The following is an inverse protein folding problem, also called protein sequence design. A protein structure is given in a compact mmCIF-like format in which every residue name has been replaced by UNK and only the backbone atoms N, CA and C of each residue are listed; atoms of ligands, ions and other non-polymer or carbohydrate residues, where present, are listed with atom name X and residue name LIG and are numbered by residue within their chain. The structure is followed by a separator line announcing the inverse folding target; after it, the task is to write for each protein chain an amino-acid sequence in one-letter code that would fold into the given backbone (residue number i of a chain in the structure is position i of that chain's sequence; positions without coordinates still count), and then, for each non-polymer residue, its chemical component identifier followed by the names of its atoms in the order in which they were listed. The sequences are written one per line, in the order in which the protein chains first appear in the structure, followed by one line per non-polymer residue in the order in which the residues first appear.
data_IF_247673940266
#
_entry.id   IF_247673940266
#
_cell.length_a   1.000
_cell.length_b   1.000
_cell.length_c   1.000
_cell.angle_alpha   90.00
_cell.angle_beta   90.00
_cell.angle_gamma   90.00
#
_symmetry.space_group_name_H-M   'P 1'
#
loop_
_entity.id
_entity.type
_entity.pdbx_description
1 polymer ?
#
# COMPACT_ATOMS: atom_id res chain seq x y z
N UNK A 1 1.63 5.47 8.20
CA UNK A 1 1.37 4.97 9.75
C UNK A 1 2.32 4.39 10.02
N UNK A 2 2.66 2.90 9.46
CA UNK A 2 4.15 2.18 9.72
C UNK A 2 5.73 2.86 10.30
N UNK A 3 5.56 4.27 9.71
CA UNK A 3 7.00 5.07 9.67
C UNK A 3 6.71 5.76 11.80
N UNK A 4 5.67 6.01 11.81
CA UNK A 4 5.42 6.88 13.20
C UNK A 4 5.27 5.16 14.20
N UNK A 5 4.25 4.35 13.79
CA UNK A 5 4.76 3.03 14.70
C UNK A 5 5.52 2.89 14.91
N UNK A 6 7.09 2.72 13.97
CA UNK A 6 7.59 2.40 14.11
C UNK A 6 8.79 2.81 15.66
N UNK A 7 8.28 4.31 14.81
CA UNK A 7 9.46 5.40 15.80
C UNK A 7 8.65 5.06 17.56
N UNK A 8 7.06 5.06 17.57
CA UNK A 8 6.53 5.03 18.84
C UNK A 8 7.09 3.71 19.37
N UNK A 9 7.35 2.62 18.69
CA UNK A 9 7.63 1.35 19.19
C UNK A 9 9.17 1.17 19.60
N UNK A 10 10.16 2.15 18.97
CA UNK A 10 11.53 2.00 19.55
C UNK A 10 11.57 3.00 20.75
N UNK A 11 11.10 4.07 20.31
CA UNK A 11 11.05 4.90 21.46
C UNK A 11 10.78 4.00 23.23
N UNK A 12 10.26 2.91 22.93
CA UNK A 12 9.40 2.26 24.11
C UNK A 12 10.21 1.21 24.17
N UNK A 13 11.84 0.96 23.33
CA UNK A 13 12.77 -0.20 23.70
C UNK A 13 12.59 -1.11 22.84
N UNK A 14 11.23 -1.38 21.60
CA UNK A 14 11.39 -2.42 20.49
C UNK A 14 12.59 -2.54 19.65
N UNK A 15 13.40 -3.20 19.47
CA UNK A 15 14.81 -3.73 18.61
C UNK A 15 14.51 -4.11 17.58
N UNK A 16 13.57 -5.03 17.02
CA UNK A 16 12.91 -5.87 16.04
C UNK A 16 11.69 -5.15 15.42
N UNK A 17 11.57 -4.65 14.31
CA UNK A 17 10.19 -3.90 13.48
C UNK A 17 10.15 -5.47 12.29
N UNK A 18 9.15 -5.03 11.64
CA UNK A 18 8.71 -5.55 10.75
C UNK A 18 7.40 -4.81 10.28
N UNK A 19 7.56 -3.68 9.25
CA UNK A 19 7.34 -2.78 8.65
C UNK A 19 6.00 -3.39 7.43
N UNK A 20 4.87 -3.21 7.01
CA UNK A 20 3.81 -3.56 6.47
C UNK A 20 3.04 -3.10 5.08
N UNK A 21 3.05 -3.63 4.33
CA UNK A 21 2.41 -2.97 2.98
C UNK A 21 1.27 -3.94 2.56
N UNK A 22 0.22 -3.85 2.24
CA UNK A 22 -1.21 -4.40 1.56
C UNK A 22 -1.25 -4.08 0.34
N UNK A 23 -1.05 -5.41 -0.56
CA UNK A 23 -1.12 -5.26 -2.23
C UNK A 23 -2.42 -4.24 -2.82
N UNK A 24 -1.29 -3.26 -3.59
CA UNK A 24 -2.41 -2.33 -4.26
C UNK A 24 -3.07 -3.08 -5.54
N UNK A 25 -1.75 -3.98 -6.03
CA UNK A 25 -1.71 -4.82 -7.70
C UNK A 25 -1.24 -4.49 -8.68
N UNK A 26 -0.67 -2.83 -9.05
CA UNK A 26 -0.04 -2.87 -9.62
C UNK A 26 1.83 -3.33 -9.57
N UNK A 27 2.36 -4.16 -9.82
CA UNK A 27 3.62 -4.89 -9.76
C UNK A 27 5.00 -3.27 -9.48
N UNK A 28 4.45 -2.39 -10.44
CA UNK A 28 6.07 -1.71 -10.17
C UNK A 28 5.49 -0.72 -8.82
N UNK A 29 4.38 -0.19 -8.81
CA UNK A 29 4.07 0.69 -7.29
C UNK A 29 3.94 -0.32 -6.01
N UNK A 30 3.70 -1.06 -6.05
CA UNK A 30 3.41 -2.31 -4.83
C UNK A 30 5.55 -2.79 -4.60
N UNK A 31 5.89 -2.84 -5.69
CA UNK A 31 7.13 -2.96 -5.52
C UNK A 31 8.08 -1.89 -4.75
N UNK A 32 7.80 -0.41 -5.63
CA UNK A 32 8.26 0.58 -5.19
C UNK A 32 7.98 1.36 -3.41
N UNK A 33 6.43 0.47 -3.15
CA UNK A 33 5.96 0.57 -2.35
C UNK A 33 7.00 0.29 -0.70
N UNK A 34 7.04 -1.09 -0.87
CA UNK A 34 7.96 -1.62 -0.18
C UNK A 34 9.19 -1.64 0.23
N UNK A 35 9.79 -0.90 -0.93
CA UNK A 35 11.47 -0.12 -1.24
C UNK A 35 11.28 0.88 -0.47
N UNK A 36 10.16 1.74 -0.59
CA UNK A 36 10.09 3.37 -0.37
C UNK A 36 10.07 3.35 1.57
N UNK A 37 8.95 2.06 1.80
CA UNK A 37 8.67 1.93 3.14
C UNK A 37 9.83 1.57 3.84
N UNK A 38 10.80 0.75 3.32
CA UNK A 38 12.17 0.03 4.14
C UNK A 38 13.13 1.19 4.31
N UNK A 39 13.51 2.11 3.25
CA UNK A 39 14.71 3.29 2.82
C UNK A 39 13.74 4.02 3.93
N UNK A 40 12.55 4.71 3.93
CA UNK A 40 12.18 5.67 4.95
C UNK A 40 11.90 4.62 6.22
N UNK A 41 12.02 4.18 6.85
CA UNK A 41 11.50 3.48 7.86
C UNK A 41 13.15 3.49 8.94
N UNK A 42 14.34 3.13 8.11
CA UNK A 42 15.26 2.89 8.70
C UNK A 42 16.00 4.49 8.74
N UNK A 43 15.53 5.45 7.62
CA UNK A 43 16.15 6.58 7.55
C UNK A 43 15.50 7.67 9.21
N UNK A 44 14.24 7.63 9.07
CA UNK A 44 13.51 8.02 10.36
C UNK A 44 13.99 7.74 11.92
N UNK A 45 13.88 5.88 12.08
CA UNK A 45 14.92 5.63 12.84
C UNK A 45 16.24 5.93 13.25
N UNK A 46 16.94 6.04 11.87
CA UNK A 46 18.15 6.90 12.39
C UNK A 46 18.37 8.38 12.96
N UNK A 47 17.47 8.74 12.02
CA UNK A 47 17.17 10.55 12.31
C UNK A 47 16.52 10.67 14.01
N UNK A 48 16.23 9.61 14.24
CA UNK A 48 15.86 10.06 16.15
C UNK A 48 17.03 9.28 17.07
N UNK A 49 17.76 8.60 16.18
CA UNK A 49 18.72 7.73 16.66
C UNK A 49 18.71 6.60 17.11
N UNK A 50 17.62 5.43 16.78
CA UNK A 50 17.60 3.95 17.23
C UNK A 50 18.11 3.33 15.87
N UNK A 51 19.44 3.49 16.46
CA UNK A 51 20.14 2.88 15.12
C UNK A 51 20.87 1.13 15.46
N UNK A 52 20.02 0.41 16.80
CA UNK A 52 19.87 -0.43 16.82
C UNK A 52 19.07 -1.47 16.70
N UNK A 53 18.16 -0.68 16.10
CA UNK A 53 16.46 -1.74 16.05
C UNK A 53 16.57 -2.24 14.74
N UNK A 54 16.38 -3.61 14.12
CA UNK A 54 16.11 -4.22 13.10
C UNK A 54 14.92 -4.01 12.67
N UNK A 55 15.20 -3.22 11.59
CA UNK A 55 13.57 -3.30 10.12
C UNK A 55 13.62 -4.67 9.47
N UNK A 56 12.31 -5.07 9.38
CA UNK A 56 12.23 -6.28 8.29
C UNK A 56 10.69 -5.70 7.38
N UNK A 57 10.46 -6.03 6.48
CA UNK A 57 9.52 -5.86 5.61
C UNK A 57 8.26 -7.30 5.69
N UNK A 58 6.83 -6.94 5.26
CA UNK A 58 6.05 -7.93 5.17
C UNK A 58 4.91 -7.32 3.78
N UNK A 59 4.71 -8.30 3.60
CA UNK A 59 3.71 -7.76 1.94
C UNK A 59 2.61 -8.58 2.48
N UNK A 60 1.34 -7.79 2.38
CA UNK A 60 0.16 -8.54 2.36
C UNK A 60 -0.01 -8.92 1.08
N UNK A 61 -0.94 -10.20 0.68
CA UNK A 61 -1.57 -10.49 -0.35
C UNK A 61 -2.88 -9.90 -0.34
N UNK A 62 -3.52 -9.46 -1.73
CA UNK A 62 -4.22 -8.53 -2.09
C UNK A 62 -5.66 -8.22 -0.74
N UNK A 63 -5.88 -7.25 -0.14
CA UNK A 63 -6.66 -7.29 1.12
C UNK A 63 -8.45 -7.18 0.77
N UNK A 64 -8.28 -6.73 -0.44
CA UNK A 64 -9.61 -6.51 -0.80
C UNK A 64 -10.41 -7.79 -0.84
N UNK A 65 -12.04 -7.78 -1.72
CA UNK A 65 -12.51 -8.67 -2.49
C UNK A 65 -12.08 -10.18 -3.02
N UNK A 66 -12.31 -10.72 -3.16
CA UNK A 66 -11.26 -11.79 -4.00
C UNK A 66 -12.65 -12.24 -4.82
N UNK A 67 -12.45 -13.20 -6.14
CA UNK A 67 -13.15 -13.72 -6.49
C UNK A 67 -13.57 -14.96 -5.87
N UNK A 68 -15.00 -15.50 -6.05
CA UNK A 68 -15.59 -16.84 -5.54
C UNK A 68 -14.65 -17.91 -6.01
N UNK A 69 -14.69 -18.24 -7.76
CA UNK A 69 -13.88 -18.76 -8.25
C UNK A 69 -12.53 -19.39 -7.48
N UNK A 70 -12.20 -20.48 -7.23
CA UNK A 70 -11.20 -20.71 -6.40
C UNK A 70 -10.31 -20.56 -7.59
N UNK A 71 -9.96 -20.83 -8.75
CA UNK A 71 -8.73 -20.56 -9.83
C UNK A 71 -8.46 -19.47 -10.12
N UNK A 72 -9.66 -18.43 -10.29
CA UNK A 72 -9.16 -17.12 -10.38
C UNK A 72 -8.72 -16.85 -9.06
N UNK A 73 -9.01 -17.13 -7.58
CA UNK A 73 -8.57 -17.16 -6.69
C UNK A 73 -6.84 -17.06 -6.16
N UNK A 74 -6.32 -18.30 -6.74
CA UNK A 74 -5.53 -18.73 -7.08
C UNK A 74 -4.73 -17.81 -8.06
N UNK A 75 -4.82 -17.23 -9.20
CA UNK A 75 -4.78 -16.07 -9.67
C UNK A 75 -3.90 -14.99 -8.79
N UNK A 76 -5.01 -14.14 -8.06
CA UNK A 76 -4.81 -13.05 -6.90
C UNK A 76 -3.52 -13.22 -6.21
N UNK A 77 -3.62 -14.70 -5.56
CA UNK A 77 -2.45 -15.30 -4.76
C UNK A 77 -1.42 -15.26 -5.10
N UNK A 78 -0.86 -15.87 -5.88
CA UNK A 78 0.26 -15.83 -7.08
C UNK A 78 0.45 -14.55 -7.53
N UNK A 79 -0.35 -13.92 -8.09
CA UNK A 79 0.28 -12.29 -8.40
C UNK A 79 0.75 -11.92 -6.69
N UNK A 80 0.18 -11.63 -6.01
CA UNK A 80 0.38 -11.09 -4.94
C UNK A 80 1.78 -11.57 -4.00
N UNK A 81 1.96 -12.81 -4.28
CA UNK A 81 3.03 -13.57 -3.64
C UNK A 81 4.37 -13.17 -4.58
N UNK A 82 4.16 -12.90 -6.40
CA UNK A 82 5.20 -12.47 -7.17
C UNK A 82 5.72 -11.22 -7.01
N UNK A 83 4.93 -10.34 -6.51
CA UNK A 83 4.64 -8.67 -6.15
C UNK A 83 5.59 -8.66 -4.60
N UNK A 84 5.53 -9.74 -4.04
CA UNK A 84 6.26 -9.73 -2.97
C UNK A 84 7.74 -10.42 -2.67
N UNK A 85 7.75 -11.41 -3.64
CA UNK A 85 9.32 -11.51 -4.10
C UNK A 85 10.37 -10.59 -4.90
N UNK A 86 9.28 -10.17 -5.87
CA UNK A 86 10.49 -9.41 -6.72
C UNK A 86 10.53 -8.27 -6.30
N UNK A 87 9.77 -7.57 -4.73
CA UNK A 87 10.09 -6.51 -4.11
C UNK A 87 10.73 -7.13 -2.82
N UNK A 88 10.96 -8.15 -2.80
CA UNK A 88 12.16 -8.89 -1.53
C UNK A 88 11.81 -8.53 -0.49
N UNK A 89 10.64 -8.39 0.06
CA UNK A 89 9.82 -8.50 1.33
C UNK A 89 10.70 -9.77 2.21
N UNK A 90 10.47 -9.47 2.80
CA UNK A 90 10.96 -10.61 4.34
C UNK A 90 10.24 -11.54 4.74
N UNK A 91 8.87 -10.72 4.94
CA UNK A 91 7.73 -12.01 5.01
C UNK A 91 6.70 -11.71 3.95
N UNK A 92 5.74 -12.73 3.27
CA UNK A 92 4.72 -12.69 2.55
C UNK A 92 3.33 -13.03 3.67
N UNK A 93 2.62 -12.43 3.66
CA UNK A 93 1.08 -12.98 4.43
C UNK A 93 0.27 -13.64 3.35
N UNK A 94 -0.27 -15.05 3.60
CA UNK A 94 -0.90 -15.95 2.66
C UNK A 94 -2.37 -15.83 2.46
N UNK A 95 -3.14 -15.57 1.60
CA UNK A 95 -4.25 -15.84 1.37
C UNK A 95 -4.86 -17.14 0.93
N UNK A 96 -6.11 -17.20 0.48
CA UNK A 96 -7.06 -18.57 0.87
C UNK A 96 -7.78 -18.94 -0.81
N UNK A 97 -8.02 -19.52 -1.29
CA UNK A 97 -9.06 -19.88 -2.24
C UNK A 97 -10.63 -19.45 -1.35
N UNK A 98 -10.55 -19.54 -0.43
CA UNK A 98 -11.77 -19.22 0.63
C UNK A 98 -12.32 -18.25 0.12
N UNK A 99 -11.23 -17.25 0.27
CA UNK A 99 -11.24 -15.64 0.84
C UNK A 99 -12.33 -15.09 0.87
N UNK A 100 -13.03 -15.45 -0.58
CA UNK A 100 -14.44 -14.25 -0.70
C UNK A 100 -15.61 -15.75 -0.16
N UNK A 101 -15.85 -16.54 0.84
CA UNK A 101 -16.36 -17.46 0.94
C UNK A 101 -16.62 -17.03 2.79
N UNK A 102 -15.46 -17.09 3.64
CA UNK A 102 -15.08 -16.77 4.97
C UNK A 102 -13.64 -17.30 5.17
N UNK A 103 -13.49 -18.08 6.36
CA UNK A 103 -12.30 -18.68 7.29
C UNK A 103 -12.18 -19.78 6.52
N UNK A 104 -10.97 -19.79 5.72
CA UNK A 104 -10.82 -20.99 5.24
C UNK A 104 -10.25 -22.58 6.31
N UNK A 105 -11.09 -23.36 5.71
CA UNK A 105 -10.26 -24.70 5.84
C UNK A 105 -9.19 -25.20 5.67
N UNK A 106 -8.69 -25.85 6.83
CA UNK A 106 -6.94 -26.23 6.96
C UNK A 106 -6.54 -27.00 5.42
N UNK A 107 -6.85 -27.23 4.78
CA UNK A 107 -6.80 -28.03 3.35
C UNK A 107 -6.54 -26.47 2.57
N UNK A 108 -7.72 -25.46 2.60
CA UNK A 108 -7.79 -24.58 1.70
C UNK A 108 -6.43 -23.82 1.83
N UNK A 109 -6.13 -23.34 3.20
CA UNK A 109 -5.03 -22.51 4.07
C UNK A 109 -3.95 -22.89 3.14
N UNK A 110 -3.41 -24.36 3.65
CA UNK A 110 -2.17 -24.82 2.65
C UNK A 110 -1.94 -24.75 1.58
N UNK A 111 -2.92 -25.05 0.68
CA UNK A 111 -3.36 -25.11 -0.77
C UNK A 111 -2.86 -23.47 -1.12
N UNK A 112 -2.87 -22.40 -0.17
CA UNK A 112 -2.69 -21.20 -0.71
C UNK A 112 -0.90 -20.68 -0.54
N UNK A 113 -0.35 -21.48 0.69
CA UNK A 113 0.56 -21.67 1.36
C UNK A 113 1.58 -22.53 0.15
N UNK A 114 1.23 -23.61 -0.78
CA UNK A 114 1.79 -24.31 -1.70
C UNK A 114 2.26 -23.57 -3.08
N UNK A 115 1.38 -22.85 -3.16
CA UNK A 115 0.91 -22.30 -4.14
C UNK A 115 2.15 -20.76 -4.46
N UNK A 116 1.86 -20.06 -3.15
CA UNK A 116 3.00 -18.93 -2.79
C UNK A 116 4.45 -19.16 -2.42
N UNK A 117 4.57 -20.37 -2.10
CA UNK A 117 6.11 -20.96 -1.39
C UNK A 117 6.27 -21.60 -3.04
N UNK A 118 5.64 -22.12 -4.25
CA UNK A 118 6.30 -22.03 -5.43
C UNK A 118 6.62 -21.12 -5.92
N UNK A 119 6.16 -20.02 -5.73
CA UNK A 119 6.41 -18.55 -6.45
C UNK A 119 7.44 -17.84 -5.94
N UNK A 120 7.69 -18.18 -4.81
CA UNK A 120 8.81 -17.90 -3.86
C UNK A 120 10.32 -18.77 -4.26
N UNK A 121 10.51 -19.82 -4.95
CA UNK A 121 11.25 -20.89 -4.75
C UNK A 121 11.07 -20.39 -6.69
N UNK A 122 10.36 -20.11 -7.70
CA UNK A 122 10.89 -19.71 -8.74
C UNK A 122 11.19 -18.28 -8.42
N UNK A 123 11.08 -17.45 -8.32
CA UNK A 123 11.23 -16.33 -8.71
C UNK A 123 12.32 -15.54 -7.24
N UNK A 124 12.85 -16.39 -7.09
CA UNK A 124 13.80 -15.79 -5.24
C UNK A 124 14.96 -15.25 -6.25
N UNK A 125 15.32 -15.75 -7.25
CA UNK A 125 16.70 -15.22 -8.12
C UNK A 125 16.77 -13.95 -8.63
N UNK A 126 14.96 -12.93 -8.66
CA UNK A 126 14.75 -11.84 -9.26
C UNK A 126 14.58 -10.82 -8.63
N UNK A 127 15.15 -9.67 -8.69
CA UNK A 127 14.94 -8.51 -7.78
C UNK A 127 14.79 -7.12 -8.89
N UNK A 128 13.49 -6.21 -8.17
CA UNK A 128 12.92 -5.19 -9.30
C UNK A 128 13.04 -3.94 -8.25
N UNK A 129 13.68 -4.27 -7.51
CA UNK A 129 14.31 -3.29 -6.51
C UNK A 129 14.61 -2.03 -7.20
N UNK A 130 15.70 -2.00 -8.23
CA UNK A 130 16.65 -1.12 -8.94
C UNK A 130 16.14 -0.70 -10.13
N UNK A 131 14.80 -1.39 -10.93
CA UNK A 131 14.53 -1.01 -12.17
C UNK A 131 14.37 0.62 -11.82
N UNK A 132 14.15 1.54 -13.03
CA UNK A 132 14.06 2.63 -13.53
C UNK A 132 12.38 3.15 -12.96
N UNK A 133 11.41 2.57 -13.54
CA UNK A 133 10.42 2.65 -13.18
C UNK A 133 9.82 2.53 -11.62
N UNK A 134 10.51 1.40 -11.43
CA UNK A 134 10.21 1.31 -9.63
C UNK A 134 10.78 2.43 -8.79
N UNK A 135 12.51 2.91 -9.31
CA UNK A 135 13.32 3.62 -8.67
C UNK A 135 12.36 5.46 -8.77
N UNK A 136 11.51 5.61 -10.00
CA UNK A 136 10.55 6.62 -10.11
C UNK A 136 9.64 6.81 -9.27
N UNK A 137 8.73 5.61 -9.00
CA UNK A 137 7.48 5.53 -8.58
C UNK A 137 7.95 5.38 -7.00
N UNK A 138 9.02 5.24 -6.71
CA UNK A 138 9.37 5.42 -5.10
C UNK A 138 9.84 6.47 -4.62
N UNK A 139 10.48 7.36 -5.52
CA UNK A 139 10.81 8.92 -5.65
C UNK A 139 9.07 9.86 -4.84
N UNK A 140 8.32 9.82 -5.46
CA UNK A 140 6.99 9.73 -5.71
C UNK A 140 6.40 9.53 -4.24
N UNK A 141 6.27 7.94 -3.75
CA UNK A 141 5.48 7.83 -2.70
C UNK A 141 6.59 8.27 -1.69
N UNK A 142 7.88 8.32 -1.68
CA UNK A 142 8.86 9.17 -0.22
C UNK A 142 8.69 10.22 -0.57
N UNK A 143 8.17 11.32 -1.51
CA UNK A 143 8.08 12.09 -1.40
C UNK A 143 6.47 12.69 -0.78
N UNK A 144 5.53 11.85 -1.18
CA UNK A 144 3.92 11.85 -0.07
C UNK A 144 4.88 11.50 0.91
N UNK A 145 4.81 10.58 1.56
CA UNK A 145 5.25 10.02 2.78
C UNK A 145 6.00 11.57 3.74
N UNK A 146 7.08 11.67 3.21
CA UNK A 146 7.70 12.96 3.93
C UNK A 146 6.64 14.43 4.00
N UNK A 147 5.87 14.70 3.09
CA UNK A 147 4.99 15.75 3.08
C UNK A 147 4.26 15.35 4.32
N UNK A 148 3.54 13.95 4.82
CA UNK A 148 2.68 13.82 5.96
C UNK A 148 3.26 13.30 7.40
N UNK A 149 4.57 13.20 7.24
CA UNK A 149 5.80 12.84 8.37
C UNK A 149 6.17 14.09 9.03
N UNK A 150 6.44 14.84 8.09
CA UNK A 150 6.80 16.57 7.99
C UNK A 150 5.77 17.20 9.16
N UNK A 151 4.63 17.31 8.63
CA UNK A 151 3.48 17.43 8.93
C UNK A 151 3.05 17.11 10.22
N UNK A 152 3.28 15.63 10.75
CA UNK A 152 2.79 15.04 11.98
C UNK A 152 3.63 15.35 12.76
N UNK A 153 5.34 15.31 12.57
CA UNK A 153 6.23 16.01 13.79
C UNK A 153 6.04 17.94 13.77
N UNK A 154 5.21 18.46 13.18
CA UNK A 154 5.46 19.80 13.14
C UNK A 154 4.11 20.09 13.64
N UNK A 155 3.20 19.36 13.81
CA UNK A 155 1.83 19.37 14.80
C UNK A 155 1.94 19.04 16.08
N UNK A 156 3.00 17.98 16.43
CA UNK A 156 3.30 17.50 17.44
C UNK A 156 4.89 18.49 18.01
N UNK A 157 5.11 19.05 17.31
CA UNK A 157 6.44 19.80 17.70
C UNK A 157 7.45 18.87 18.53
N UNK A 158 7.40 18.00 17.31
CA UNK A 158 8.90 16.67 17.50
C UNK A 158 7.85 15.71 18.84
N UNK A 159 7.15 16.01 19.17
CA UNK A 159 6.38 14.39 19.87
C UNK A 159 6.17 13.99 18.46
N UNK A 160 6.18 12.55 17.98
CA UNK A 160 4.97 12.04 17.17
C UNK A 160 3.81 11.52 17.48
N UNK A 161 3.64 11.04 18.38
CA UNK A 161 2.60 10.89 19.67
C UNK A 161 1.92 11.79 19.53
N UNK A 162 1.88 12.60 20.49
CA UNK A 162 1.12 14.02 19.96
C UNK A 162 0.68 14.41 18.92
N UNK A 163 1.39 14.59 17.78
CA UNK A 163 1.77 14.65 16.46
C UNK A 163 0.60 14.23 15.63
N UNK A 164 0.58 12.55 15.77
CA UNK A 164 -0.33 11.87 15.14
C UNK A 164 -1.66 12.15 15.68
N UNK A 165 -2.47 12.40 16.94
CA UNK A 165 -3.37 12.66 17.24
C UNK A 165 -3.73 13.85 16.48
N UNK A 166 -3.00 14.82 16.97
CA UNK A 166 -3.33 16.45 15.85
C UNK A 166 -3.35 16.10 14.81
N UNK A 167 -2.98 14.89 13.71
CA UNK A 167 -2.98 14.98 12.62
C UNK A 167 -4.18 14.28 11.89
N UNK A 168 -4.89 13.43 12.94
CA UNK A 168 -6.34 13.07 12.58
C UNK A 168 -7.28 13.75 12.98
N UNK A 169 -6.87 14.69 13.57
CA UNK A 169 -7.68 15.53 14.06
C UNK A 169 -7.69 16.50 12.89
N UNK A 170 -7.01 16.75 12.07
CA UNK A 170 -6.86 18.11 10.99
C UNK A 170 -6.82 17.56 9.85
N UNK A 171 -6.75 16.28 9.82
CA UNK A 171 -7.72 15.02 8.57
C UNK A 171 -5.72 15.36 7.46
N UNK A 172 -4.83 15.56 8.31
CA UNK A 172 -3.53 15.18 7.53
C UNK A 172 -2.98 13.70 7.70
N UNK A 173 -3.90 13.02 8.56
CA UNK A 173 -3.56 11.60 8.61
C UNK A 173 -4.96 11.29 8.53
N UNK A 174 -5.27 10.78 6.88
CA UNK A 174 -6.71 10.39 6.53
C UNK A 174 -6.84 8.87 6.09
N UNK A 175 -7.49 7.46 6.39
CA UNK A 175 -7.63 6.29 5.64
C UNK A 175 -8.66 6.10 5.22
N UNK A 176 -8.47 5.61 3.89
CA UNK A 176 -9.95 5.53 3.45
C UNK A 176 -10.93 4.67 3.70
N UNK A 177 -11.88 4.85 3.74
CA UNK A 177 -13.10 3.78 4.27
C UNK A 177 -12.91 3.52 5.71
N UNK A 178 -11.87 4.13 6.55
CA UNK A 178 -12.09 3.61 8.01
C UNK A 178 -13.24 3.96 8.75
N UNK A 179 -13.24 2.63 9.78
CA UNK A 179 -14.69 3.08 10.42
C UNK A 179 -14.57 3.82 11.54
N UNK A 180 -13.21 4.26 12.13
CA UNK A 180 -13.18 5.79 13.06
C UNK A 180 -14.03 6.55 13.37
N UNK A 181 -15.10 7.15 13.55
CA UNK A 181 -15.21 8.71 14.14
C UNK A 181 -14.14 9.52 14.30
N UNK A 182 -12.81 9.32 14.48
CA UNK A 182 -11.89 10.30 14.67
C UNK A 182 -10.85 10.63 12.99
N UNK A 183 -11.22 10.02 12.12
CA UNK A 183 -10.82 9.56 10.86
C UNK A 183 -11.52 10.43 10.26
N UNK A 184 -11.11 11.54 9.14
CA UNK A 184 -11.80 12.42 8.71
C UNK A 184 -12.74 11.76 7.15
N UNK A 185 -11.95 11.35 6.85
CA UNK A 185 -13.03 10.41 5.52
C UNK A 185 -12.96 11.29 4.40
N UNK A 186 -12.17 12.67 3.97
CA UNK A 186 -11.73 13.06 2.68
C UNK A 186 -11.58 12.34 2.12
N UNK A 187 -10.06 11.62 2.52
CA UNK A 187 -9.14 11.36 1.69
C UNK A 187 -9.76 10.15 0.49
N UNK A 188 -9.89 9.85 -0.49
CA UNK A 188 -10.34 8.94 -1.98
C UNK A 188 -9.57 8.90 -2.93
N UNK A 189 -9.07 7.65 -2.99
CA UNK A 189 -8.34 6.74 -3.61
C UNK A 189 -9.31 6.51 -4.84
N UNK A 190 -8.64 6.21 -6.26
CA UNK A 190 -9.07 5.57 -7.45
C UNK A 190 -8.17 5.00 -7.64
N UNK A 191 -7.91 4.28 -9.10
CA UNK A 191 -6.47 4.00 -9.75
C UNK A 191 -6.67 4.53 -11.07
N UNK A 192 -5.28 4.78 -11.84
CA UNK A 192 -5.08 5.04 -13.04
C UNK A 192 -4.85 4.45 -14.06
N UNK A 193 -4.38 4.82 -14.94
CA UNK A 193 -4.90 3.69 -16.14
C UNK A 193 -4.53 2.30 -16.17
N UNK A 194 -3.30 2.55 -15.49
CA UNK A 194 -1.95 1.09 -15.56
C UNK A 194 -2.54 0.52 -13.84
N UNK A 195 -3.23 0.85 -13.48
CA UNK A 195 -3.82 -0.09 -12.41
C UNK A 195 -3.27 0.76 -10.57
N UNK A 196 -2.24 1.37 -11.33
CA UNK A 196 -1.09 1.90 -9.73
C UNK A 196 -2.47 2.90 -8.95
N UNK A 197 -2.42 2.85 -7.74
CA UNK A 197 -3.34 3.78 -6.79
C UNK A 197 -3.18 4.82 -6.61
N UNK A 198 -4.10 5.93 -7.01
CA UNK A 198 -4.10 7.67 -6.76
C UNK A 198 -4.63 8.05 -5.96
N UNK A 199 -4.64 9.46 -5.88
CA UNK A 199 -5.06 10.35 -5.28
C UNK A 199 -6.46 11.03 -5.91
N UNK A 200 -7.47 10.91 -5.82
CA UNK A 200 -8.92 11.19 -6.59
C UNK A 200 -9.31 12.34 -5.44
N UNK A 201 -9.27 12.33 -4.61
CA UNK A 201 -9.70 13.36 -3.49
C UNK A 201 -8.26 13.06 -2.52
N UNK A 202 -7.54 14.55 -2.08
CA UNK A 202 -6.14 14.68 -1.23
C UNK A 202 -7.11 15.08 0.03
N UNK A 203 -7.88 15.74 0.25
CA UNK A 203 -8.76 16.26 1.62
C UNK A 203 -7.84 17.01 2.36
N UNK A 204 -7.17 17.00 3.64
CA UNK A 204 -6.47 17.78 4.18
C UNK A 204 -4.81 16.92 4.37
N UNK A 205 -4.75 16.35 3.47
CA UNK A 205 -3.17 15.87 3.06
C UNK A 205 -2.38 16.83 2.56
N UNK A 206 -1.12 17.17 3.68
CA UNK A 206 0.07 18.30 3.30
C UNK A 206 0.51 17.71 1.89
N UNK A 207 -0.09 17.74 1.02
CA UNK A 207 0.69 17.59 -0.34
C UNK A 207 1.19 18.86 -1.51
N UNK A 208 2.03 18.78 -1.63
CA UNK A 208 2.55 20.00 -2.68
C UNK A 208 2.23 19.84 -3.62
N UNK A 209 1.68 21.11 -4.60
CA UNK A 209 0.61 21.26 -5.61
C UNK A 209 1.17 20.23 -6.82
N UNK A 210 2.62 20.34 -6.98
CA UNK A 210 2.91 19.29 -8.07
C UNK A 210 2.92 17.30 -7.83
N UNK A 211 2.82 17.46 -6.41
CA UNK A 211 2.18 15.71 -6.19
C UNK A 211 0.96 15.84 -6.39
N UNK A 212 -0.11 16.88 -6.33
CA UNK A 212 -1.45 16.89 -6.22
C UNK A 212 -1.62 16.64 -8.52
N UNK A 213 -0.85 17.37 -8.90
CA UNK A 213 -0.87 17.41 -10.37
C UNK A 213 -0.68 16.27 -10.93
N UNK A 214 0.63 15.21 -10.21
CA UNK A 214 0.57 14.32 -10.46
C UNK A 214 -0.18 13.20 -10.74
N UNK A 215 -1.08 13.41 -9.66
CA UNK A 215 -2.10 11.97 -9.59
C UNK A 215 -3.16 12.54 -10.25
N UNK A 216 -3.59 13.61 -10.35
CA UNK A 216 -4.75 14.38 -11.54
C UNK A 216 -4.24 13.99 -13.21
N UNK A 217 -2.99 14.23 -13.23
CA UNK A 217 -2.17 13.68 -14.40
C UNK A 217 -2.77 11.81 -14.97
N UNK A 218 -1.97 11.45 -13.73
CA UNK A 218 -2.62 9.77 -13.90
C UNK A 218 -3.93 9.75 -14.05
N UNK A 219 -4.75 10.39 -13.17
CA UNK A 219 -6.31 9.80 -13.45
C UNK A 219 -7.04 10.41 -14.65
N UNK A 220 -6.41 11.67 -15.47
CA UNK A 220 -6.87 12.11 -16.84
C UNK A 220 -6.25 10.86 -17.50
N UNK A 221 -5.16 10.19 -17.81
CA UNK A 221 -4.84 9.63 -18.73
C UNK A 221 -6.11 8.24 -18.62
N UNK A 222 -6.55 7.98 -17.72
CA UNK A 222 -7.69 6.86 -17.34
C UNK A 222 -8.97 7.63 -18.02
N UNK A 223 -9.46 8.87 -17.57
CA UNK A 223 -10.22 9.44 -18.01
C UNK A 223 -10.47 9.46 -19.63
N UNK A 224 -9.38 9.89 -20.17
CA UNK A 224 -9.18 10.07 -21.59
C UNK A 224 -9.27 8.55 -22.76
N UNK A 225 -8.45 7.35 -21.72
CA UNK A 225 -8.54 5.98 -22.02
C UNK A 225 -10.23 6.04 -22.13
N UNK A 226 -10.96 6.03 -21.08
CA UNK A 226 -12.38 5.28 -20.61
C UNK A 226 -13.37 6.02 -21.26
N UNK A 227 -12.98 7.20 -22.21
CA UNK A 227 -14.15 8.17 -22.81
C UNK A 227 -15.02 8.84 -21.66
N UNK A 228 -14.40 8.69 -20.53
CA UNK A 228 -15.46 9.40 -19.25
C UNK A 228 -14.57 10.26 -18.30
N UNK A 229 -15.53 11.32 -17.57
CA UNK A 229 -14.56 11.93 -16.95
C UNK A 229 -14.42 11.53 -15.55
N UNK A 230 -13.02 11.88 -15.05
CA UNK A 230 -12.70 11.46 -14.31
C UNK A 230 -13.68 11.54 -12.52
N UNK A 231 -13.93 10.43 -12.01
CA UNK A 231 -15.00 10.83 -10.89
C UNK A 231 -14.95 9.71 -9.74
N UNK A 232 -16.03 9.81 -8.91
CA UNK A 232 -16.45 8.75 -7.54
C UNK A 232 -16.81 7.38 -8.21
N UNK A 233 -17.24 7.60 -9.10
CA UNK A 233 -17.67 6.11 -10.11
C UNK A 233 -16.96 5.20 -10.31
N UNK A 234 -15.34 5.59 -10.54
CA UNK A 234 -14.20 4.99 -10.64
C UNK A 234 -14.16 4.29 -9.40
N UNK A 235 -14.23 5.02 -8.43
CA UNK A 235 -13.84 4.47 -7.23
C UNK A 235 -14.35 3.10 -6.87
N UNK A 236 -15.82 3.20 -6.97
CA UNK A 236 -16.93 2.65 -6.91
C UNK A 236 -16.26 1.06 -7.58
N UNK A 237 -16.16 1.46 -8.95
CA UNK A 237 -16.11 0.35 -10.01
C UNK A 237 -14.66 -0.40 -9.67
N UNK A 238 -13.71 0.28 -9.10
CA UNK A 238 -12.50 -0.14 -8.67
C UNK A 238 -12.64 -1.06 -7.08
N UNK A 239 -13.21 -1.28 -6.38
CA UNK A 239 -13.52 -2.09 -5.59
C UNK A 239 -13.94 -3.03 -5.90
N UNK A 240 -14.79 -3.30 -6.78
CA UNK A 240 -15.37 -4.66 -7.32
C UNK A 240 -14.35 -5.34 -8.48
N UNK A 241 -13.50 -4.42 -8.70
CA UNK A 241 -12.82 -5.14 -9.84
C UNK A 241 -12.35 -6.29 -9.80
N UNK A 242 -11.27 -6.73 -8.73
CA UNK A 242 -10.92 -7.50 -8.26
C UNK A 242 -11.69 -8.91 -8.27
N UNK A 243 -12.87 -8.77 -7.58
CA UNK A 243 -14.06 -10.12 -7.24
C UNK A 243 -14.39 -10.12 -8.60
N UNK A 244 -14.61 -9.29 -9.54
CA UNK A 244 -15.46 -9.90 -11.29
C UNK A 244 -14.29 -9.94 -12.28
N UNK A 245 -12.48 -10.27 -11.53
CA UNK A 245 -11.17 -11.04 -12.12
C UNK A 245 -10.44 -9.71 -12.75
N UNK A 246 -10.38 -8.68 -13.10
CA UNK A 246 -9.89 -7.32 -12.79
C UNK A 246 -9.22 -6.30 -12.23
N UNK A 247 -8.31 -6.17 -12.57
CA UNK A 247 -7.68 -4.97 -11.28
C UNK A 247 -8.14 -3.86 -12.20
N UNK A 248 -8.47 -2.94 -12.75
CA UNK A 248 -8.99 -1.59 -13.06
C UNK A 248 -10.43 -2.15 -13.11
N UNK A 249 -11.46 -1.14 -12.82
CA UNK A 249 -13.11 -1.14 -12.72
C UNK A 249 -13.17 -0.40 -14.12
N UNK A 250 -12.84 -0.83 -15.39
CA UNK A 250 -13.50 -0.43 -16.74
C UNK A 250 -14.88 -0.35 -17.06
N UNK A 251 -15.56 0.63 -17.64
CA UNK A 251 -16.70 0.75 -17.79
C UNK A 251 -16.95 -0.75 -19.05
N UNK A 252 -18.31 -1.23 -19.25
CA UNK A 252 -19.03 -1.94 -20.41
C UNK A 252 -19.20 -1.33 -21.65
#
# INVERSE_FOLDING_TARGET
MAIIESLLAATQGVKDITVGYGQCGNLIQDVAAIRSLNILTREYLDKFGFNDVRVTTVFHQWMGGFPQDEAKAFGVISWGAAAAVLAKATKVIVKTPHEAMGVPTKEANAAGLRATKQLVSMLKDQDFRSIPAVVAESDIIMKEMRCILEKVEELGKGDFAVGTVAAFEAGVLDVPFAPSRYNAGKVMPARDNVGAVRFLETGNMPFTQDLIDFHRQKLEERARYEKRAVSFQMVIDDVYAIGKGFLVGRPK
#
